data_IF_510182438521
#
_entry.id   IF_510182438521
#
_cell.length_a   1.000
_cell.length_b   1.000
_cell.length_c   1.000
_cell.angle_alpha   90.00
_cell.angle_beta   90.00
_cell.angle_gamma   90.00
#
_symmetry.space_group_name_H-M   'P 1'
#
loop_
_entity.id
_entity.type
_entity.pdbx_description
1 polymer ?
#
# COMPACT_ATOMS: atom_id res chain seq x y z
N UNK A 1 2.73 3.20 4.37
CA UNK A 1 2.35 3.11 3.37
C UNK A 1 0.82 2.19 3.56
N UNK A 2 0.45 2.13 2.39
CA UNK A 2 -1.36 1.70 2.10
C UNK A 2 -1.45 0.08 2.15
N UNK A 3 -1.98 -0.60 0.89
CA UNK A 3 -1.88 -1.50 0.82
C UNK A 3 -0.98 -2.30 -0.33
N UNK A 4 -0.47 -3.11 0.35
CA UNK A 4 0.83 -3.83 -0.39
C UNK A 4 0.07 -5.00 -0.12
N UNK A 5 0.63 -5.27 -1.57
CA UNK A 5 0.28 -7.03 -1.96
C UNK A 5 1.42 -8.29 -1.37
N UNK A 6 1.67 -8.34 -0.08
CA UNK A 6 2.59 -9.11 0.33
C UNK A 6 2.24 -10.27 0.73
N UNK A 7 2.81 -11.88 1.08
CA UNK A 7 2.65 -12.86 1.02
C UNK A 7 1.74 -13.16 2.52
N UNK A 8 1.64 -12.18 3.48
CA UNK A 8 1.17 -12.17 4.52
C UNK A 8 -0.46 -11.84 4.51
N UNK A 9 -0.25 -11.34 3.27
CA UNK A 9 -2.04 -11.32 3.41
C UNK A 9 -3.03 -12.27 2.86
N UNK A 10 -2.47 -13.54 2.34
CA UNK A 10 -2.88 -14.64 2.03
C UNK A 10 -3.78 -15.25 3.58
N UNK A 11 -3.14 -15.75 4.09
CA UNK A 11 -3.72 -16.10 6.27
C UNK A 11 -4.37 -15.15 6.44
N UNK A 12 -4.04 -13.44 6.21
CA UNK A 12 -4.68 -12.55 6.83
C UNK A 12 -6.08 -12.09 6.31
N UNK A 13 -5.88 -11.92 4.95
CA UNK A 13 -7.08 -11.39 4.10
C UNK A 13 -8.30 -13.03 4.80
N UNK A 14 -7.73 -14.36 4.71
CA UNK A 14 -8.80 -15.38 5.20
C UNK A 14 -9.15 -15.12 6.16
N UNK A 15 -8.11 -14.89 7.29
CA UNK A 15 -9.04 -14.70 8.66
C UNK A 15 -9.82 -13.58 8.70
N UNK A 16 -9.55 -12.61 8.25
CA UNK A 16 -10.66 -11.17 8.31
C UNK A 16 -11.90 -11.40 7.62
N UNK A 17 -11.88 -12.40 6.54
CA UNK A 17 -13.11 -12.45 5.31
C UNK A 17 -13.72 -12.89 5.99
N UNK A 18 -13.27 -13.91 7.12
CA UNK A 18 -13.92 -15.25 7.88
C UNK A 18 -14.94 -14.54 9.10
N UNK A 19 -13.93 -13.28 9.82
CA UNK A 19 -14.95 -12.55 10.39
C UNK A 19 -15.79 -11.69 10.15
N UNK A 20 -15.81 -11.07 8.74
CA UNK A 20 -16.67 -10.52 8.07
C UNK A 20 -17.85 -10.93 7.31
N UNK A 21 -18.14 -12.27 7.34
CA UNK A 21 -18.71 -12.81 7.11
C UNK A 21 -18.76 -12.53 5.03
N UNK A 22 -17.58 -12.54 4.56
CA UNK A 22 -17.30 -12.44 3.11
C UNK A 22 -15.99 -13.25 2.70
N UNK A 23 -15.64 -13.09 1.37
CA UNK A 23 -14.52 -13.57 0.90
C UNK A 23 -13.50 -13.17 0.72
N UNK A 24 -12.22 -13.51 0.77
CA UNK A 24 -11.00 -13.05 0.59
C UNK A 24 -10.86 -12.34 -0.12
N UNK A 25 -11.49 -12.89 -1.89
CA UNK A 25 -11.19 -11.56 -3.00
C UNK A 25 -12.06 -10.35 -2.66
N UNK A 26 -13.26 -10.39 -2.74
CA UNK A 26 -14.32 -9.47 -1.90
C UNK A 26 -13.08 -8.30 -1.12
N UNK A 27 -13.20 -8.79 -0.16
CA UNK A 27 -12.29 -8.12 1.27
C UNK A 27 -11.70 -7.23 0.52
N UNK A 28 -10.53 -8.04 -0.61
CA UNK A 28 -8.93 -7.64 -1.51
C UNK A 28 -9.24 -6.41 -2.38
N UNK A 29 -10.91 -7.04 -3.48
CA UNK A 29 -11.70 -5.68 -3.88
C UNK A 29 -11.58 -4.25 -3.41
N UNK A 30 -12.66 -4.75 -2.46
CA UNK A 30 -12.68 -3.48 -1.54
C UNK A 30 -11.94 -2.70 -0.92
N UNK A 31 -10.71 -3.13 -0.61
CA UNK A 31 -9.80 -2.43 -0.11
C UNK A 31 -9.12 -1.83 -1.51
N UNK A 32 -9.12 -2.53 -2.09
CA UNK A 32 -8.61 -1.36 -3.65
C UNK A 32 -9.47 -0.65 -4.18
N UNK A 33 -10.42 -0.83 -3.99
CA UNK A 33 -11.35 0.55 -4.72
C UNK A 33 -11.39 1.66 -3.42
N UNK A 34 -11.20 1.38 -2.53
CA UNK A 34 -10.31 2.58 -1.84
C UNK A 34 -9.59 3.66 -2.07
N UNK A 35 -9.05 3.12 -2.97
CA UNK A 35 -7.50 3.82 -3.32
C UNK A 35 -7.95 4.46 -4.39
N UNK A 36 -7.46 5.76 -4.94
CA UNK A 36 -7.43 6.43 -6.06
C UNK A 36 -7.18 5.98 -7.25
N UNK A 37 -5.54 5.02 -7.22
CA UNK A 37 -5.30 4.40 -8.69
C UNK A 37 -6.25 3.07 -8.51
N UNK A 38 -7.10 2.53 -7.09
CA UNK A 38 -7.50 1.07 -7.51
C UNK A 38 -7.25 0.10 -7.67
N UNK A 39 -6.33 0.01 -6.55
CA UNK A 39 -5.41 -1.06 -6.92
C UNK A 39 -4.30 -1.09 -5.73
N UNK A 40 -3.30 -2.55 -5.33
CA UNK A 40 -2.89 -2.62 -4.26
C UNK A 40 -1.02 -2.61 -4.57
N UNK A 41 -0.45 -1.78 -3.95
CA UNK A 41 1.11 -1.61 -4.22
C UNK A 41 1.50 -3.09 -4.44
N UNK A 42 2.41 -2.97 -4.96
CA UNK A 42 3.52 -4.18 -5.07
C UNK A 42 4.88 -4.22 -4.32
N UNK A 43 5.44 -4.91 -3.49
CA UNK A 43 6.49 -4.75 -2.54
C UNK A 43 7.56 -3.73 -3.31
N UNK A 44 8.00 -3.63 -4.56
CA UNK A 44 8.93 -3.38 -5.72
C UNK A 44 8.86 -1.64 -5.54
N UNK A 45 7.41 -1.31 -5.33
CA UNK A 45 7.00 0.01 -5.55
C UNK A 45 7.76 0.64 -4.04
N UNK A 46 7.53 -0.25 -3.27
CA UNK A 46 8.24 0.62 -1.64
C UNK A 46 9.59 0.21 -1.91
N UNK A 47 10.00 -0.59 -2.06
CA UNK A 47 11.51 -1.04 -2.63
C UNK A 47 12.41 -0.09 -3.45
N UNK A 48 11.42 0.64 -4.50
CA UNK A 48 11.89 1.55 -5.29
C UNK A 48 12.04 2.92 -4.94
N UNK A 49 10.96 3.06 -4.53
CA UNK A 49 11.17 4.16 -3.33
C UNK A 49 12.21 4.91 -2.37
N UNK A 50 12.50 3.55 -1.73
CA UNK A 50 13.31 3.49 -0.37
C UNK A 50 14.63 3.54 -1.22
N UNK A 51 15.37 2.98 -2.10
CA UNK A 51 16.48 2.64 -2.74
C UNK A 51 16.89 4.29 -3.43
N UNK A 52 15.33 4.80 -4.09
CA UNK A 52 15.87 6.77 -4.48
C UNK A 52 16.56 7.39 -3.49
N UNK A 53 15.38 7.27 -2.21
CA UNK A 53 15.56 8.35 -0.85
C UNK A 53 16.93 8.15 -0.27
N UNK A 54 17.56 6.42 -0.43
CA UNK A 54 18.97 6.38 0.17
C UNK A 54 19.89 6.58 -0.91
N UNK A 55 19.67 7.40 -2.28
CA UNK A 55 20.60 6.88 -3.00
C UNK A 55 20.97 9.01 -3.11
N UNK A 56 22.09 8.82 -3.78
CA UNK A 56 22.88 9.98 -3.56
C UNK A 56 21.72 11.02 -5.11
N UNK A 57 21.41 10.60 -5.29
CA UNK A 57 20.47 11.24 -6.31
C UNK A 57 19.63 12.31 -5.41
N UNK A 58 18.88 11.38 -4.35
CA UNK A 58 18.29 12.36 -3.52
C UNK A 58 19.26 13.23 -3.02
N UNK A 59 18.99 14.46 -3.59
CA UNK A 59 20.30 15.22 -2.42
C UNK A 59 19.72 16.92 -1.98
N UNK A 60 18.41 16.83 -1.73
CA UNK A 60 17.66 17.69 -1.20
C UNK A 60 16.44 17.53 -0.54
N UNK A 61 16.33 16.67 0.42
CA UNK A 61 14.92 15.86 0.96
C UNK A 61 15.70 15.45 2.45
N UNK A 62 15.21 15.83 3.36
CA UNK A 62 15.24 15.41 4.79
C UNK A 62 14.26 15.88 6.17
N UNK A 63 13.99 14.91 6.70
CA UNK A 63 13.12 15.33 7.64
C UNK A 63 11.57 15.32 7.34
N UNK A 64 11.27 14.76 5.38
CA UNK A 64 10.29 14.67 5.45
C UNK A 64 9.54 13.21 5.65
N UNK A 65 8.08 13.11 5.44
CA UNK A 65 7.43 11.96 5.33
C UNK A 65 6.59 11.80 3.91
N UNK A 66 6.75 11.04 3.31
CA UNK A 66 6.47 10.33 1.61
C UNK A 66 5.19 9.62 2.31
N UNK A 67 4.24 9.74 1.52
CA UNK A 67 2.93 8.42 1.46
C UNK A 67 3.21 7.88 -0.21
N UNK A 68 3.09 7.10 0.05
CA UNK A 68 2.89 5.55 -0.78
C UNK A 68 1.69 5.07 -0.56
N UNK A 69 0.82 5.36 -0.79
CA UNK A 69 -0.76 4.99 -0.57
C UNK A 69 -1.61 4.66 -1.35
N UNK A 70 -1.61 5.31 -3.04
CA UNK A 70 -1.90 5.23 -4.07
C UNK A 70 -3.54 5.79 -3.65
N UNK A 71 -3.08 7.25 -3.20
CA UNK A 71 -4.36 8.18 -2.78
C UNK A 71 -5.54 7.69 -1.74
N UNK A 72 -5.58 6.63 -0.77
CA UNK A 72 -6.35 6.23 0.01
C UNK A 72 -6.06 7.13 0.94
N UNK A 73 -5.26 8.21 1.61
CA UNK A 73 -5.69 8.94 2.50
C UNK A 73 -6.10 10.52 1.64
N UNK A 74 -6.25 10.57 0.61
CA UNK A 74 -6.41 11.45 -0.07
C UNK A 74 -6.32 13.51 0.19
N UNK A 75 -5.21 13.38 0.78
CA UNK A 75 -5.37 14.66 1.19
C UNK A 75 -3.86 15.39 0.12
N UNK A 76 -3.79 16.19 0.11
CA UNK A 76 -2.68 17.08 -0.53
C UNK A 76 -1.56 17.72 0.51
N UNK A 77 -0.51 17.28 0.82
CA UNK A 77 0.71 17.76 1.65
C UNK A 77 2.00 17.75 0.83
#
# INVERSE_FOLDING_TARGET
PGMINTESWGPRGEAMAKVRNTTSKELRSGFASQTMLGRWAEPSEVGDLAAFLVSQKNSYMTGTTVEICGGITRYIG
#
